data_IF_055832844698
#
_entry.id   IF_055832844698
#
_cell.length_a   1.000
_cell.length_b   1.000
_cell.length_c   1.000
_cell.angle_alpha   90.00
_cell.angle_beta   90.00
_cell.angle_gamma   90.00
#
_symmetry.space_group_name_H-M   'P 1'
#
loop_
_entity.id
_entity.type
_entity.pdbx_description
1 polymer ?
#
# COMPACT_ATOMS: atom_id res chain seq x y z
N UNK A 1 -56.79 34.58 -52.74
CA UNK A 1 -55.57 33.87 -53.33
C UNK A 1 -54.46 34.77 -53.69
N UNK A 2 -52.90 34.75 -53.04
CA UNK A 2 -52.18 35.97 -52.66
C UNK A 2 -51.97 37.09 -52.40
N UNK A 3 -50.67 37.58 -51.59
CA UNK A 3 -49.63 37.43 -51.75
C UNK A 3 -48.84 37.33 -50.08
N UNK A 4 -48.15 37.06 -49.47
CA UNK A 4 -46.82 37.00 -49.94
C UNK A 4 -46.14 38.42 -49.15
N UNK A 5 -45.31 38.13 -47.68
CA UNK A 5 -44.51 38.93 -47.20
C UNK A 5 -43.31 38.26 -46.24
N UNK A 6 -42.27 37.45 -46.39
CA UNK A 6 -40.75 37.94 -46.30
C UNK A 6 -40.87 38.12 -44.40
N UNK A 7 -40.25 36.46 -43.48
CA UNK A 7 -39.41 36.90 -42.65
C UNK A 7 -38.12 36.35 -43.05
N UNK A 8 -37.25 37.35 -43.43
CA UNK A 8 -35.70 37.34 -43.57
C UNK A 8 -34.95 36.85 -41.82
N UNK A 9 -34.30 36.11 -41.49
CA UNK A 9 -32.86 36.23 -41.17
C UNK A 9 -32.10 35.35 -40.04
N UNK A 10 -30.94 34.76 -40.30
CA UNK A 10 -29.90 34.28 -39.31
C UNK A 10 -30.02 32.89 -38.70
N UNK A 11 -29.90 31.90 -39.67
CA UNK A 11 -29.13 31.01 -38.87
C UNK A 11 -27.76 31.46 -38.51
N UNK A 12 -27.40 31.24 -37.44
CA UNK A 12 -25.90 31.18 -37.00
C UNK A 12 -25.38 29.72 -37.39
N UNK A 13 -24.01 29.70 -37.98
CA UNK A 13 -23.86 28.80 -38.43
C UNK A 13 -22.39 28.45 -37.04
N UNK A 14 -22.72 28.24 -35.75
CA UNK A 14 -21.75 28.02 -35.20
C UNK A 14 -20.46 26.81 -35.80
N UNK A 15 -19.50 27.43 -35.86
CA UNK A 15 -18.19 26.57 -36.58
C UNK A 15 -17.81 26.05 -35.10
N UNK A 16 -17.99 24.45 -34.79
CA UNK A 16 -17.90 23.36 -33.59
C UNK A 16 -16.41 23.16 -34.06
N UNK A 17 -15.40 24.00 -33.01
CA UNK A 17 -14.23 23.92 -33.13
C UNK A 17 -13.65 22.22 -32.94
N UNK A 18 -13.24 21.69 -34.01
CA UNK A 18 -13.13 19.79 -33.78
C UNK A 18 -12.03 19.75 -33.05
N UNK A 19 -12.22 19.15 -31.65
CA UNK A 19 -11.63 18.51 -30.11
C UNK A 19 -10.23 17.98 -31.13
N UNK A 20 -9.36 18.77 -30.87
CA UNK A 20 -7.69 17.79 -31.01
C UNK A 20 -7.80 16.56 -30.38
N UNK A 21 -7.95 15.75 -31.47
CA UNK A 21 -8.09 14.30 -31.40
C UNK A 21 -6.26 13.89 -30.61
N UNK A 22 -6.01 14.10 -29.47
CA UNK A 22 -4.86 13.22 -28.54
C UNK A 22 -5.01 11.86 -29.86
N UNK A 23 -3.52 11.91 -29.78
CA UNK A 23 -2.51 10.79 -30.82
C UNK A 23 -2.83 9.51 -29.95
N UNK A 24 -3.50 9.26 -29.64
CA UNK A 24 -3.20 7.47 -29.32
C UNK A 24 -2.04 7.48 -29.35
N UNK A 25 -0.76 6.78 -28.72
CA UNK A 25 0.50 6.61 -29.08
C UNK A 25 0.39 5.01 -29.34
N UNK A 26 1.07 4.72 -30.47
CA UNK A 26 1.11 3.44 -30.92
C UNK A 26 2.07 2.39 -30.02
N UNK A 27 1.59 0.71 -30.24
CA UNK A 27 2.72 0.23 -29.40
C UNK A 27 4.20 0.08 -29.78
N UNK A 28 4.47 0.04 -31.12
CA UNK A 28 5.64 0.96 -31.72
C UNK A 28 6.41 1.79 -30.69
N UNK A 29 6.04 3.16 -30.65
CA UNK A 29 6.09 4.07 -30.05
C UNK A 29 6.56 3.77 -28.85
N UNK A 30 5.83 3.11 -28.38
CA UNK A 30 6.12 3.12 -26.52
C UNK A 30 7.01 2.44 -26.37
N UNK A 31 7.83 1.14 -27.33
CA UNK A 31 8.55 0.45 -27.10
C UNK A 31 10.02 1.43 -27.29
N UNK A 32 9.78 1.79 -28.75
CA UNK A 32 10.87 3.20 -28.77
C UNK A 32 10.68 4.23 -27.14
N UNK A 33 10.43 4.80 -26.79
CA UNK A 33 9.85 5.56 -25.63
C UNK A 33 10.73 4.86 -24.18
N UNK A 34 10.42 3.85 -24.49
CA UNK A 34 11.30 2.39 -23.01
C UNK A 34 12.73 2.32 -23.83
N UNK A 35 12.89 1.92 -24.67
CA UNK A 35 14.47 1.85 -25.26
C UNK A 35 14.96 3.41 -25.55
N UNK A 36 14.67 4.88 -25.37
CA UNK A 36 15.30 5.53 -25.13
C UNK A 36 15.74 6.25 -24.19
N UNK A 37 14.21 5.83 -22.91
CA UNK A 37 14.81 6.70 -21.74
C UNK A 37 15.29 5.59 -21.27
N UNK A 38 15.41 3.84 -21.28
CA UNK A 38 16.41 3.11 -20.47
C UNK A 38 18.32 3.41 -20.77
N UNK A 39 18.14 4.13 -22.29
CA UNK A 39 19.29 4.39 -22.96
C UNK A 39 20.35 5.44 -22.18
N UNK A 40 19.45 6.74 -22.17
CA UNK A 40 19.82 7.99 -21.31
C UNK A 40 19.66 7.69 -20.14
N UNK A 41 19.23 7.08 -19.20
CA UNK A 41 19.36 6.57 -18.11
C UNK A 41 20.23 5.76 -17.27
N UNK A 42 21.12 4.96 -18.66
CA UNK A 42 21.83 4.12 -18.28
C UNK A 42 22.78 4.61 -16.73
N UNK A 43 23.42 4.93 -17.21
CA UNK A 43 24.68 5.65 -16.17
C UNK A 43 24.05 5.46 -14.83
N UNK A 44 22.70 6.09 -14.00
CA UNK A 44 21.76 6.04 -13.10
C UNK A 44 21.39 4.87 -12.54
N UNK A 45 20.77 4.14 -13.64
CA UNK A 45 20.28 2.72 -13.64
C UNK A 45 21.51 1.66 -13.24
N UNK A 46 22.65 1.74 -13.75
CA UNK A 46 23.69 0.72 -13.33
C UNK A 46 24.14 1.01 -11.99
N UNK A 47 24.01 2.14 -11.67
CA UNK A 47 24.23 2.68 -9.86
C UNK A 47 23.07 2.30 -9.32
N UNK A 48 22.10 1.97 -9.51
CA UNK A 48 20.91 1.88 -8.53
C UNK A 48 21.51 0.25 -7.81
N UNK A 49 21.00 0.54 -6.84
CA UNK A 49 21.59 -0.92 -5.55
C UNK A 49 20.33 -1.44 -5.31
N UNK A 50 18.69 -0.73 -5.24
CA UNK A 50 17.57 -1.43 -5.11
C UNK A 50 16.41 -0.82 -6.25
N UNK A 51 15.93 -2.09 -5.88
CA UNK A 51 14.41 -1.95 -7.20
C UNK A 51 13.49 -0.55 -6.66
N UNK A 52 13.86 0.00 -5.55
CA UNK A 52 13.00 0.98 -5.31
C UNK A 52 13.87 2.38 -6.16
N UNK A 53 15.25 2.45 -6.06
CA UNK A 53 16.19 3.39 -6.71
C UNK A 53 15.44 3.35 -7.99
N UNK A 54 15.55 1.92 -8.94
CA UNK A 54 15.44 2.30 -10.35
C UNK A 54 13.83 2.69 -10.31
N UNK A 55 12.50 1.96 -9.57
CA UNK A 55 11.04 2.71 -9.61
C UNK A 55 10.90 4.39 -9.52
N UNK A 56 12.22 5.14 -8.29
CA UNK A 56 12.20 6.38 -8.50
C UNK A 56 12.57 7.12 -10.03
N UNK A 57 13.40 6.51 -10.50
CA UNK A 57 14.09 6.99 -11.61
C UNK A 57 13.35 7.21 -12.96
N UNK A 58 12.59 6.01 -12.73
CA UNK A 58 11.27 5.67 -13.60
C UNK A 58 9.88 6.68 -13.36
N UNK A 59 9.76 7.45 -12.63
CA UNK A 59 9.11 7.99 -11.98
C UNK A 59 9.13 9.25 -12.44
N UNK A 60 10.59 9.91 -12.54
CA UNK A 60 11.07 11.01 -13.07
C UNK A 60 11.85 10.75 -14.30
N UNK A 61 11.24 10.00 -15.08
CA UNK A 61 11.77 10.08 -16.60
C UNK A 61 10.30 9.82 -16.98
N UNK A 62 9.34 9.56 -15.98
CA UNK A 62 7.87 9.89 -16.97
C UNK A 62 7.10 8.61 -17.51
N UNK A 63 8.35 7.24 -17.19
CA UNK A 63 8.01 5.93 -18.11
C UNK A 63 7.35 5.01 -16.66
N UNK A 64 6.73 5.23 -15.54
CA UNK A 64 6.52 4.35 -14.76
C UNK A 64 5.20 4.13 -14.66
N UNK A 65 4.74 4.36 -15.89
CA UNK A 65 3.08 4.04 -16.37
C UNK A 65 2.45 2.44 -16.38
N UNK A 66 1.47 2.34 -16.25
CA UNK A 66 1.26 0.78 -16.35
C UNK A 66 1.17 0.00 -18.09
N UNK A 67 1.23 1.13 -19.14
CA UNK A 67 2.24 0.93 -20.71
C UNK A 67 3.06 0.61 -20.82
N UNK A 68 3.89 1.65 -20.44
CA UNK A 68 5.47 1.80 -20.43
C UNK A 68 6.60 0.82 -19.64
N UNK A 69 5.82 0.49 -18.12
CA UNK A 69 6.50 -0.25 -17.17
C UNK A 69 6.79 -1.63 -17.81
N UNK A 70 6.34 -2.42 -18.00
CA UNK A 70 6.47 -4.05 -18.76
C UNK A 70 7.44 -3.37 -20.03
N UNK A 71 7.86 -2.71 -20.90
CA UNK A 71 8.85 -2.31 -21.85
C UNK A 71 9.80 -2.22 -21.25
N UNK A 72 9.60 -1.00 -20.13
CA UNK A 72 11.22 -0.53 -19.17
C UNK A 72 11.49 -1.69 -18.62
N UNK A 73 11.20 -2.67 -17.67
CA UNK A 73 11.68 -3.29 -17.95
C UNK A 73 12.04 -4.93 -18.23
N UNK A 74 11.84 -4.95 -20.07
CA UNK A 74 12.82 -5.81 -20.57
C UNK A 74 13.57 -5.31 -21.36
N UNK A 75 13.52 -2.98 -21.39
CA UNK A 75 15.06 -3.10 -21.45
C UNK A 75 16.15 -3.01 -20.74
N UNK A 76 15.77 -2.58 -19.48
CA UNK A 76 16.72 -2.93 -18.61
C UNK A 76 17.00 -4.27 -18.65
N UNK A 77 16.39 -5.23 -18.44
CA UNK A 77 17.18 -6.72 -19.00
C UNK A 77 18.00 -6.61 -20.26
N UNK A 78 17.36 -6.22 -21.12
CA UNK A 78 18.16 -6.58 -22.49
C UNK A 78 19.53 -5.21 -22.66
N UNK A 79 18.99 -4.03 -22.04
CA UNK A 79 20.51 -3.17 -21.88
C UNK A 79 21.63 -3.22 -20.82
N UNK A 80 20.84 -3.05 -19.94
CA UNK A 80 21.92 -3.39 -18.84
C UNK A 80 21.58 -4.68 -17.78
N UNK A 81 21.34 -5.69 -18.07
CA UNK A 81 21.00 -7.09 -17.82
C UNK A 81 20.85 -6.77 -16.22
N UNK A 82 20.09 -5.98 -15.93
CA UNK A 82 18.90 -5.96 -14.30
C UNK A 82 18.20 -6.13 -14.66
N UNK A 83 17.73 -7.30 -14.42
CA UNK A 83 16.43 -8.18 -14.04
C UNK A 83 15.52 -6.86 -12.52
N UNK A 84 14.83 -6.32 -13.07
CA UNK A 84 13.95 -5.68 -11.80
C UNK A 84 13.10 -6.40 -11.14
N UNK A 85 12.59 -7.76 -11.80
CA UNK A 85 11.33 -8.38 -10.32
C UNK A 85 12.81 -8.91 -9.87
N UNK A 86 13.64 -10.29 -10.27
CA UNK A 86 14.25 -10.57 -9.68
C UNK A 86 15.04 -9.45 -8.17
N UNK A 87 15.46 -8.44 -8.69
CA UNK A 87 16.13 -7.40 -7.47
C UNK A 87 14.96 -7.22 -7.06
N UNK A 88 13.85 -7.19 -6.76
CA UNK A 88 12.88 -6.65 -5.96
C UNK A 88 12.66 -7.71 -4.92
N UNK A 89 12.40 -9.01 -5.53
CA UNK A 89 12.34 -10.12 -4.79
C UNK A 89 13.69 -10.47 -3.87
N UNK A 90 14.77 -10.29 -4.17
CA UNK A 90 16.01 -10.14 -3.41
C UNK A 90 15.87 -9.14 -2.32
N UNK A 91 15.66 -7.79 -2.74
CA UNK A 91 15.51 -6.95 -2.03
C UNK A 91 14.71 -7.10 -0.54
N UNK A 92 13.38 -7.56 -1.23
CA UNK A 92 11.92 -7.43 -0.17
C UNK A 92 12.89 -8.95 0.86
N UNK A 93 13.36 -10.01 0.06
CA UNK A 93 13.44 -11.47 1.19
C UNK A 93 14.86 -10.65 1.93
N UNK A 94 15.87 -9.71 1.42
CA UNK A 94 17.05 -9.73 2.53
C UNK A 94 16.52 -8.80 3.61
N UNK A 95 15.49 -7.74 2.83
CA UNK A 95 14.93 -7.14 4.06
C UNK A 95 14.56 -7.72 5.38
N UNK A 96 13.32 -8.85 4.85
CA UNK A 96 12.99 -9.63 5.62
C UNK A 96 13.65 -10.72 6.62
N UNK A 97 14.69 -11.16 6.21
CA UNK A 97 15.48 -11.64 6.73
C UNK A 97 16.43 -11.20 7.63
N UNK A 98 16.67 -9.51 7.44
CA UNK A 98 17.21 -8.99 8.15
C UNK A 98 16.34 -8.42 9.90
N UNK A 99 15.08 -8.34 9.33
CA UNK A 99 13.94 -8.12 10.22
C UNK A 99 14.02 -9.22 10.97
N UNK A 100 14.04 -10.75 10.54
CA UNK A 100 14.22 -11.97 11.47
C UNK A 100 14.99 -11.86 12.55
N UNK A 101 15.87 -11.68 11.48
CA UNK A 101 17.54 -11.80 12.43
C UNK A 101 17.40 -10.63 13.77
N UNK A 102 16.78 -9.44 13.69
CA UNK A 102 16.35 -8.59 14.71
C UNK A 102 15.71 -8.59 15.53
N UNK A 103 14.73 -9.87 15.19
CA UNK A 103 13.63 -9.83 15.95
C UNK A 103 13.36 -10.83 17.24
N UNK A 104 14.77 -11.32 17.42
CA UNK A 104 14.92 -12.43 18.61
C UNK A 104 14.76 -11.59 20.02
N UNK A 105 15.27 -10.36 20.24
CA UNK A 105 15.82 -9.60 21.51
C UNK A 105 14.67 -8.36 21.06
N UNK A 106 13.99 -8.23 20.20
CA UNK A 106 13.00 -7.04 19.91
C UNK A 106 11.82 -7.25 20.81
N UNK A 107 11.92 -6.02 21.18
CA UNK A 107 10.27 -5.53 22.28
C UNK A 107 9.13 -6.16 21.53
N UNK A 108 8.32 -6.48 22.76
CA UNK A 108 6.83 -7.35 21.90
C UNK A 108 5.63 -6.43 21.73
N UNK A 109 4.86 -6.40 21.04
CA UNK A 109 3.46 -5.29 20.74
C UNK A 109 2.70 -6.67 20.25
N UNK A 110 1.53 -6.32 21.18
CA UNK A 110 0.18 -7.27 20.95
C UNK A 110 -1.05 -6.80 20.57
N UNK A 111 -1.71 -7.08 19.30
CA UNK A 111 -2.77 -6.14 19.29
C UNK A 111 -3.52 -7.06 18.71
N UNK A 112 -5.04 -6.54 18.86
CA UNK A 112 -5.85 -7.51 18.10
C UNK A 112 -6.33 -6.35 16.81
N UNK A 113 -6.70 -6.97 15.59
CA UNK A 113 -7.29 -6.49 14.32
C UNK A 113 -8.60 -7.10 13.95
N UNK A 114 -9.63 -6.11 13.84
CA UNK A 114 -10.25 -6.90 13.33
C UNK A 114 -11.12 -5.54 11.25
N UNK A 115 -11.71 -6.61 10.80
CA UNK A 115 -12.77 -5.69 9.68
C UNK A 115 -13.59 -6.12 9.70
N UNK A 116 -14.90 -5.10 9.28
CA UNK A 116 -16.03 -5.56 9.16
C UNK A 116 -16.56 -4.91 7.87
N UNK A 117 -17.05 -5.95 6.86
CA UNK A 117 -16.86 -5.42 5.52
C UNK A 117 -18.93 -5.06 5.37
N UNK A 118 -19.30 -5.59 6.07
CA UNK A 118 -21.05 -5.38 5.94
C UNK A 118 -20.91 -3.78 6.02
N UNK A 119 -20.52 -3.01 7.08
CA UNK A 119 -20.74 -1.51 7.56
C UNK A 119 -18.86 -0.85 6.85
N UNK A 120 -18.28 -1.47 5.84
CA UNK A 120 -16.90 -0.82 5.74
C UNK A 120 -15.94 -0.45 6.88
N UNK A 121 -15.71 -1.16 7.74
CA UNK A 121 -15.03 -0.25 9.44
C UNK A 121 -14.10 -1.36 9.65
N UNK A 122 -13.05 -0.74 10.22
CA UNK A 122 -12.07 -1.50 10.82
C UNK A 122 -11.89 -1.31 12.32
N UNK A 123 -11.38 -1.91 13.05
CA UNK A 123 -10.32 -1.64 14.38
C UNK A 123 -9.64 -2.48 14.50
N UNK A 124 -8.58 -1.53 15.65
CA UNK A 124 -7.28 -2.29 16.05
C UNK A 124 -7.00 -1.77 17.73
N UNK A 125 -6.88 -2.78 18.19
CA UNK A 125 -6.82 -2.23 19.59
C UNK A 125 -5.57 -3.07 20.54
N UNK A 126 -5.04 -2.62 21.55
CA UNK A 126 -4.04 -2.78 22.65
C UNK A 126 -5.07 -4.18 22.86
N UNK A 127 -3.76 -5.02 23.58
CA UNK A 127 -4.57 -6.68 24.52
C UNK A 127 -4.91 -6.09 25.91
N UNK A 128 -3.99 -4.87 26.29
CA UNK A 128 -4.15 -4.34 27.71
C UNK A 128 -5.09 -3.30 28.16
N UNK A 129 -5.75 -3.11 27.25
CA UNK A 129 -5.94 -1.62 26.90
C UNK A 129 -6.84 -1.31 25.90
N UNK A 130 -8.01 -1.18 25.69
CA UNK A 130 -8.95 -0.81 24.67
C UNK A 130 -9.17 0.43 24.15
N UNK A 131 -8.58 1.26 25.17
CA UNK A 131 -8.13 2.84 25.40
C UNK A 131 -7.42 3.58 24.35
N UNK A 132 -6.58 2.40 23.84
CA UNK A 132 -5.33 2.49 23.02
C UNK A 132 -5.86 1.73 21.75
N UNK A 133 -7.06 2.24 21.10
CA UNK A 133 -7.54 1.57 20.18
C UNK A 133 -7.47 2.64 18.44
N UNK A 134 -7.41 2.37 17.81
CA UNK A 134 -7.47 2.61 16.49
C UNK A 134 -9.08 1.97 15.57
N UNK A 135 -10.08 2.73 15.42
CA UNK A 135 -11.15 2.48 14.47
C UNK A 135 -11.68 3.30 13.60
N UNK A 136 -12.40 3.13 12.74
CA UNK A 136 -13.42 3.75 11.68
C UNK A 136 -13.59 2.89 10.60
N UNK A 137 -13.99 3.88 9.52
CA UNK A 137 -14.70 3.82 7.62
C UNK A 137 -13.35 3.45 7.36
N UNK A 138 -13.35 2.64 6.63
CA UNK A 138 -12.56 2.16 5.29
C UNK A 138 -12.28 3.37 4.49
N UNK A 139 -11.52 4.11 3.94
CA UNK A 139 -11.14 5.35 3.04
C UNK A 139 -10.91 4.68 1.50
N UNK A 140 -11.22 5.56 0.33
CA UNK A 140 -10.81 5.15 -0.92
C UNK A 140 -9.10 5.39 -0.87
N UNK A 141 -8.32 5.38 0.09
CA UNK A 141 -6.73 4.85 -0.05
C UNK A 141 -6.61 3.70 0.60
N UNK A 142 -7.30 3.13 1.03
CA UNK A 142 -7.28 1.56 1.78
C UNK A 142 -7.08 0.77 0.30
N UNK A 143 -6.54 0.11 -0.33
CA UNK A 143 -6.05 -0.24 -1.78
C UNK A 143 -6.34 -1.26 -1.66
N UNK A 144 -6.04 -2.22 -0.22
CA UNK A 144 -6.33 -3.36 -0.29
C UNK A 144 -7.81 -4.10 0.04
N UNK A 145 -8.40 -2.96 0.80
CA UNK A 145 -10.21 -2.92 0.90
C UNK A 145 -10.49 -3.38 -0.38
N UNK A 146 -11.49 -4.52 -0.85
CA UNK A 146 -12.44 -4.42 -1.76
C UNK A 146 -14.31 -4.75 -0.73
N UNK A 147 -15.09 -3.89 -1.13
CA UNK A 147 -16.53 -4.39 -0.88
C UNK A 147 -17.00 -5.86 -1.04
N UNK A 148 -17.62 -6.41 -0.27
CA UNK A 148 -17.77 -8.03 -0.51
C UNK A 148 -16.75 -8.60 -0.64
N UNK A 149 -15.32 -8.54 0.01
CA UNK A 149 -14.41 -9.02 0.46
C UNK A 149 -14.12 -9.07 1.64
N UNK A 150 -14.61 -10.00 2.73
CA UNK A 150 -14.24 -10.11 3.78
C UNK A 150 -12.75 -10.20 4.38
N UNK A 151 -12.15 -10.78 3.65
CA UNK A 151 -10.75 -11.28 4.02
C UNK A 151 -9.56 -9.88 3.85
N UNK A 152 -10.33 -8.67 2.91
CA UNK A 152 -9.42 -7.76 2.22
C UNK A 152 -9.78 -6.77 3.09
N UNK A 153 -11.00 -6.56 4.00
CA UNK A 153 -11.02 -6.05 5.19
C UNK A 153 -9.84 -6.58 6.11
N UNK A 154 -10.18 -7.32 6.40
CA UNK A 154 -9.19 -8.14 7.68
C UNK A 154 -7.45 -7.95 7.51
N UNK A 155 -7.42 -7.71 6.25
CA UNK A 155 -5.96 -7.31 5.86
C UNK A 155 -5.50 -6.26 6.01
N UNK A 156 -6.84 -5.31 5.47
CA UNK A 156 -6.83 -4.03 5.58
C UNK A 156 -6.65 -3.56 7.14
N UNK A 157 -7.43 -3.98 7.54
CA UNK A 157 -6.90 -3.88 9.64
C UNK A 157 -6.08 -4.09 10.33
N UNK A 158 -5.11 -5.47 9.39
CA UNK A 158 -3.60 -6.41 9.97
C UNK A 158 -2.88 -5.06 9.50
N UNK A 159 -2.71 -4.13 7.89
CA UNK A 159 -2.00 -3.57 7.51
C UNK A 159 -1.68 -2.20 8.63
N UNK A 160 -2.60 -1.99 9.02
CA UNK A 160 -3.17 -0.59 9.91
C UNK A 160 -2.35 -1.12 11.48
N UNK A 161 -2.39 -3.00 11.70
CA UNK A 161 -2.15 -2.74 13.16
C UNK A 161 -0.24 -2.91 13.06
N UNK A 162 0.13 -3.32 11.79
CA UNK A 162 1.77 -3.56 11.51
C UNK A 162 2.13 -2.22 11.05
N UNK A 163 1.36 -1.10 10.81
CA UNK A 163 1.63 0.21 10.74
C UNK A 163 1.57 0.89 12.33
N UNK A 164 0.83 0.78 12.70
CA UNK A 164 0.66 1.16 14.30
C UNK A 164 2.10 0.69 15.36
N UNK A 165 2.13 -0.57 15.25
CA UNK A 165 3.69 -1.69 15.84
C UNK A 165 4.98 -0.28 14.88
N UNK A 166 5.26 -0.37 13.70
CA UNK A 166 5.76 0.45 13.07
C UNK A 166 5.93 2.08 13.73
N UNK A 167 5.12 2.29 14.17
CA UNK A 167 4.58 3.84 14.51
C UNK A 167 5.39 4.02 15.78
N UNK A 168 5.16 2.95 17.05
CA UNK A 168 5.69 2.56 17.73
C UNK A 168 7.23 2.34 17.89
N UNK A 169 7.78 1.48 17.21
CA UNK A 169 8.66 0.98 17.20
C UNK A 169 10.16 2.75 16.55
N UNK A 170 9.24 3.33 15.47
CA UNK A 170 10.25 4.66 15.32
C UNK A 170 10.24 5.55 16.26
N UNK A 171 9.15 5.62 17.05
CA UNK A 171 9.04 6.65 18.14
C UNK A 171 10.03 6.27 19.31
N UNK A 172 10.38 5.12 19.79
CA UNK A 172 11.36 4.27 20.69
C UNK A 172 12.49 3.89 19.73
N UNK A 173 13.01 4.81 18.93
CA UNK A 173 14.17 4.30 18.34
C UNK A 173 14.80 2.86 17.95
N UNK A 174 13.47 2.28 18.09
CA UNK A 174 14.21 0.83 17.66
C UNK A 174 14.38 0.25 16.26
N UNK A 175 15.29 -1.02 15.81
CA UNK A 175 15.33 -0.92 14.46
C UNK A 175 14.65 -2.22 14.21
N UNK A 176 13.95 -2.86 15.20
CA UNK A 176 12.60 -3.91 14.63
C UNK A 176 12.01 -3.91 15.88
N UNK A 177 10.38 -4.81 15.67
CA UNK A 177 10.25 -4.91 16.81
C UNK A 177 9.07 -5.84 16.31
N UNK A 178 8.46 -7.27 17.47
CA UNK A 178 7.99 -8.00 17.29
C UNK A 178 6.35 -7.76 17.10
N UNK A 179 5.31 -8.21 16.26
CA UNK A 179 4.10 -7.80 16.38
C UNK A 179 3.77 -9.17 16.34
N UNK A 180 2.89 -9.65 17.97
CA UNK A 180 1.81 -10.93 17.90
C UNK A 180 0.62 -9.78 17.49
N UNK A 181 -0.25 -10.39 16.24
CA UNK A 181 -1.46 -10.18 15.61
C UNK A 181 -2.85 -11.17 16.21
N UNK A 182 -3.40 -10.71 16.80
CA UNK A 182 -4.41 -11.67 17.13
C UNK A 182 -5.76 -11.06 16.28
N UNK A 183 -6.26 -12.24 15.56
CA UNK A 183 -7.35 -11.97 14.59
C UNK A 183 -8.29 -13.02 14.88
N UNK A 184 -9.62 -12.83 14.25
CA UNK A 184 -10.43 -14.07 14.20
C UNK A 184 -10.82 -14.85 12.52
N UNK A 185 -10.18 -13.94 11.89
CA UNK A 185 -10.00 -14.58 10.40
C UNK A 185 -8.71 -15.83 10.35
N UNK A 186 -8.95 -17.28 9.99
CA UNK A 186 -8.35 -17.91 9.68
C UNK A 186 -7.44 -18.05 8.43
N UNK A 187 -8.30 -17.38 7.52
CA UNK A 187 -7.01 -17.48 5.81
C UNK A 187 -6.45 -16.33 5.96
N UNK A 188 -6.32 -15.35 7.34
CA UNK A 188 -4.93 -14.25 7.24
C UNK A 188 -3.78 -15.32 7.70
N UNK A 189 -3.14 -14.88 6.35
CA UNK A 189 -1.25 -15.48 7.24
C UNK A 189 -0.35 -14.23 7.00
N UNK A 190 0.55 -14.31 8.08
CA UNK A 190 1.80 -13.80 7.42
C UNK A 190 2.28 -13.96 6.34
N UNK A 191 2.28 -14.22 5.81
CA UNK A 191 3.04 -14.04 3.75
C UNK A 191 1.76 -13.17 3.25
N UNK A 192 0.96 -13.26 3.58
CA UNK A 192 0.00 -12.13 3.33
C UNK A 192 0.33 -10.87 3.75
N UNK A 193 1.28 -10.44 4.86
CA UNK A 193 1.21 -9.18 5.23
C UNK A 193 3.00 -9.10 5.24
N UNK A 194 3.94 -10.29 4.28
CA UNK A 194 5.16 -9.87 4.34
C UNK A 194 5.86 -8.73 4.14
N UNK A 195 4.89 -8.15 2.98
CA UNK A 195 5.56 -6.64 2.23
C UNK A 195 5.20 -5.32 3.54
N UNK A 196 3.83 -5.77 3.73
CA UNK A 196 3.34 -4.55 4.75
C UNK A 196 4.90 -4.89 5.76
N UNK A 197 4.73 -5.79 6.78
CA UNK A 197 5.46 -6.03 7.89
C UNK A 197 7.13 -6.02 7.69
N UNK A 198 7.99 -6.39 6.50
CA UNK A 198 8.99 -5.52 5.73
C UNK A 198 9.08 -4.24 5.76
N UNK A 199 8.47 -3.55 5.26
CA UNK A 199 8.26 -1.87 4.96
C UNK A 199 8.56 -1.14 6.15
N UNK A 200 7.98 -1.50 7.48
CA UNK A 200 7.99 -1.41 8.99
C UNK A 200 8.28 -2.14 9.70
N UNK A 201 9.37 -3.13 9.53
CA UNK A 201 10.57 -3.32 9.92
C UNK A 201 9.78 -3.86 11.04
N UNK A 202 8.66 -4.90 11.29
CA UNK A 202 8.05 -5.24 11.95
C UNK A 202 7.79 -7.22 12.07
N UNK A 203 8.34 -8.15 13.03
CA UNK A 203 8.07 -9.37 12.76
C UNK A 203 6.89 -9.41 13.05
N UNK A 204 5.96 -10.16 12.34
CA UNK A 204 4.38 -10.58 12.57
C UNK A 204 4.37 -12.06 12.44
N UNK A 205 3.75 -12.18 14.46
CA UNK A 205 3.14 -14.13 14.26
C UNK A 205 1.31 -13.37 14.47
N UNK A 206 1.05 -14.04 13.88
CA UNK A 206 -0.75 -14.31 13.76
C UNK A 206 -1.08 -15.19 14.56
N UNK A 207 -1.75 -14.79 15.47
CA UNK A 207 -3.10 -16.08 16.25
C UNK A 207 -4.35 -15.82 16.05
N UNK A 208 -4.88 -17.09 15.52
CA UNK A 208 -6.92 -16.78 15.79
C UNK A 208 -7.31 -17.37 16.40
N UNK A 209 -8.17 -16.13 17.17
CA UNK A 209 -8.63 -16.49 17.95
C UNK A 209 -10.18 -16.01 18.02
N UNK A 210 -10.87 -16.48 19.10
CA UNK A 210 -12.79 -16.42 19.13
C UNK A 210 -13.06 -15.19 19.95
N UNK A 211 -12.03 -14.67 20.88
CA UNK A 211 -12.19 -13.64 21.47
C UNK A 211 -11.64 -12.40 20.96
N UNK A 212 -11.86 -11.29 20.07
CA UNK A 212 -11.65 -10.66 19.86
C UNK A 212 -12.81 -9.16 19.55
N UNK A 213 -11.90 -8.34 20.75
CA UNK A 213 -12.90 -7.16 21.20
C UNK A 213 -12.58 -6.26 20.02
N UNK A 214 -11.58 -6.25 18.86
CA UNK A 214 -11.52 -5.58 17.92
C UNK A 214 -13.12 -5.29 16.95
N UNK A 215 -13.56 -6.96 17.26
CA UNK A 215 -15.14 -6.50 16.02
C UNK A 215 -16.08 -6.00 16.66
N UNK A 216 -16.11 -5.95 18.27
CA UNK A 216 -16.97 -5.04 18.54
C UNK A 216 -16.65 -3.88 18.25
N UNK A 217 -15.40 -2.98 18.49
CA UNK A 217 -14.89 -1.35 17.98
C UNK A 217 -15.18 -1.06 16.60
N UNK A 218 -15.45 -2.66 15.72
CA UNK A 218 -15.66 -1.70 14.21
C UNK A 218 -16.88 -1.66 14.24
N UNK A 219 -18.39 -1.72 15.38
CA UNK A 219 -19.47 -1.14 15.25
C UNK A 219 -19.18 0.03 16.59
N UNK A 220 -18.23 0.59 17.05
CA UNK A 220 -18.31 1.48 18.01
C UNK A 220 -18.78 3.11 17.20
N UNK A 221 -19.60 4.04 17.78
CA UNK A 221 -20.04 4.92 17.49
C UNK A 221 -18.75 6.09 17.03
N UNK A 222 -18.51 6.71 16.07
CA UNK A 222 -17.65 7.45 15.77
C UNK A 222 -16.09 6.77 15.30
N UNK A 223 -15.12 7.19 15.34
CA UNK A 223 -13.64 7.06 14.80
C UNK A 223 -12.63 7.26 16.03
N UNK A 224 -11.64 6.87 15.80
CA UNK A 224 -10.41 7.46 17.17
C UNK A 224 -9.09 7.29 15.87
N UNK A 225 -8.78 8.36 15.74
CA UNK A 225 -6.98 8.22 15.23
C UNK A 225 -5.96 7.82 15.85
N UNK A 226 -5.27 6.65 15.17
CA UNK A 226 -3.93 6.41 15.33
C UNK A 226 -3.22 7.52 16.52
N UNK A 227 -3.28 8.48 16.34
CA UNK A 227 -2.25 9.43 16.50
C UNK A 227 -2.98 9.91 17.98
N UNK A 228 -3.93 9.64 18.39
CA UNK A 228 -4.56 9.69 19.66
C UNK A 228 -3.81 8.65 20.73
N UNK A 229 -3.21 7.36 20.36
CA UNK A 229 -2.91 6.30 20.58
C UNK A 229 -1.56 6.73 21.34
N UNK A 230 -1.23 6.68 22.62
CA UNK A 230 -0.40 6.47 23.69
C UNK A 230 0.91 5.66 23.23
N UNK A 231 1.85 5.48 21.90
CA UNK A 231 2.09 4.57 21.50
C UNK A 231 3.52 3.85 22.30
N UNK A 232 4.04 4.68 23.45
CA UNK A 232 4.76 3.80 24.47
C UNK A 232 4.07 2.49 25.31
N UNK A 233 2.84 2.61 25.40
CA UNK A 233 2.07 1.71 26.27
C UNK A 233 1.25 0.65 25.54
N UNK A 234 1.99 0.34 24.15
CA UNK A 234 1.45 -0.83 22.90
C UNK A 234 2.66 -2.02 23.11
N UNK A 235 3.71 -1.38 24.07
CA UNK A 235 5.19 -2.73 24.23
C UNK A 235 4.03 -3.07 25.27
N UNK A 236 4.21 -4.92 25.24
CA UNK A 236 4.29 -5.59 26.52
C UNK A 236 5.10 -5.79 27.31
N UNK A 237 5.21 -5.39 28.47
CA UNK A 237 6.17 -5.48 29.29
C UNK A 237 6.90 -6.98 29.22
N UNK A 238 8.51 -6.80 28.99
CA UNK A 238 9.15 -8.33 28.43
C UNK A 238 8.93 -9.05 30.30
N UNK A 239 8.18 -10.02 29.90
CA UNK A 239 8.15 -11.29 31.52
C UNK A 239 9.78 -11.50 31.07
N UNK A 240 10.36 -10.91 32.61
CA UNK A 240 11.63 -12.09 32.48
C UNK A 240 11.39 -13.30 32.99
N UNK A 241 11.51 -14.24 31.74
CA UNK A 241 11.77 -15.46 32.40
C UNK A 241 12.55 -15.96 33.89
N UNK A 242 12.24 -16.82 34.92
CA UNK A 242 13.09 -16.83 36.17
C UNK A 242 13.90 -17.22 35.72
#
# INVERSE_FOLDING_TARGET
MATDRLHRDRRITLHRKQPRRRHAMTQDQDWDTAEQAVTDGADQLRTATTHRDIRAWAQDAGVATKRLWPKVKTELRKQLDIDYDQLREDTVAAEAAEVDAAASDAPVIELFCAGDDEVATYAVCAVHDDHESWYGQFHDKDIVYRPGDELSAERSAADKAIYLAGKAREKAGLDTVRLILHTSHHELSAELLASTASRHRVAVTIEVTDQNPAIALCRAPGYRTWREIKLDSLFTATEVAP
#
